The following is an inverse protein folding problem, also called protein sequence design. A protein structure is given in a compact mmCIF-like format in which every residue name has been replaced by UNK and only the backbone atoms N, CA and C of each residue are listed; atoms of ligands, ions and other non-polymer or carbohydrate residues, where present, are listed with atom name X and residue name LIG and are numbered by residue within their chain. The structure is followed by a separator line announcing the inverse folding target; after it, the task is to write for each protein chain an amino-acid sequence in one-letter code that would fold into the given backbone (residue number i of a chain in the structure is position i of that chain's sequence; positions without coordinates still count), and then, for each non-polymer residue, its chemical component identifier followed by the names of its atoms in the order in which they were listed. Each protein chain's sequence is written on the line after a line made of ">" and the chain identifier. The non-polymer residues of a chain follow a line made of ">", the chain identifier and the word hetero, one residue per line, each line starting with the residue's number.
data_IF_356799436903
#
_entry.id   IF_356799436903
#
_cell.length_a   1.000
_cell.length_b   1.000
_cell.length_c   1.000
_cell.angle_alpha   90.00
_cell.angle_beta   90.00
_cell.angle_gamma   90.00
#
_symmetry.space_group_name_H-M   'P 1'
#
loop_
_entity.id
_entity.type
_entity.pdbx_description
1 polymer ?
#
# COMPACT_ATOMS: atom_id res chain seq x y z
N UNK A 1 32.77 7.55 -22.92
CA UNK A 1 33.44 6.77 -22.36
C UNK A 1 33.43 6.04 -20.86
N UNK A 2 32.65 5.34 -20.97
CA UNK A 2 32.24 4.92 -19.85
C UNK A 2 33.04 2.96 -20.09
N UNK A 3 33.46 2.58 -18.79
CA UNK A 3 34.54 0.96 -19.25
C UNK A 3 33.72 0.10 -18.92
N UNK A 4 33.18 -0.57 -19.63
CA UNK A 4 32.94 -1.68 -19.90
C UNK A 4 33.19 -3.10 -18.67
N UNK A 5 32.38 -3.25 -17.59
CA UNK A 5 32.70 -3.83 -16.84
C UNK A 5 31.50 -5.29 -17.11
N UNK A 6 32.48 -6.39 -18.08
CA UNK A 6 32.24 -7.96 -18.09
C UNK A 6 31.28 -8.32 -16.72
N UNK A 7 30.03 -8.19 -16.73
CA UNK A 7 29.07 -9.38 -15.64
C UNK A 7 29.31 -10.98 -15.98
N UNK A 8 30.41 -11.27 -15.32
CA UNK A 8 30.53 -13.18 -15.62
C UNK A 8 29.14 -13.28 -14.54
N UNK A 9 28.25 -13.49 -15.76
CA UNK A 9 27.02 -14.84 -15.06
C UNK A 9 27.64 -15.90 -15.01
N UNK A 10 27.97 -16.23 -13.74
CA UNK A 10 27.97 -17.95 -12.85
C UNK A 10 26.71 -18.15 -12.55
N UNK A 11 26.59 -19.59 -13.15
CA UNK A 11 25.08 -20.09 -12.50
C UNK A 11 24.66 -20.32 -11.24
N UNK A 12 24.21 -19.31 -10.43
CA UNK A 12 23.65 -18.90 -9.48
C UNK A 12 22.43 -19.51 -9.46
N UNK A 13 22.19 -20.85 -8.95
CA UNK A 13 20.82 -21.44 -8.28
C UNK A 13 19.30 -19.32 -8.08
N UNK A 14 18.25 -20.07 -8.66
CA UNK A 14 17.27 -19.20 -8.73
C UNK A 14 16.70 -18.40 -7.42
N UNK A 15 17.42 -17.07 -7.04
CA UNK A 15 17.27 -16.51 -5.97
C UNK A 15 15.65 -16.46 -5.97
N UNK A 16 14.82 -17.09 -4.85
CA UNK A 16 13.35 -17.06 -4.29
C UNK A 16 13.07 -15.06 -4.51
N UNK A 17 11.80 -14.64 -4.61
CA UNK A 17 10.98 -13.55 -4.58
C UNK A 17 11.54 -13.56 -3.18
N UNK A 18 11.51 -13.98 -2.08
CA UNK A 18 11.07 -13.48 -1.39
C UNK A 18 12.65 -13.21 -0.56
N UNK A 19 13.83 -14.28 -0.93
CA UNK A 19 15.36 -13.43 -0.68
C UNK A 19 15.48 -12.63 -1.31
N UNK A 20 15.26 -12.24 -2.59
CA UNK A 20 15.38 -10.54 -2.75
C UNK A 20 14.32 -9.47 -2.10
N UNK A 21 13.44 -9.98 -1.56
CA UNK A 21 13.28 -8.97 -1.26
C UNK A 21 14.10 -8.65 0.38
N UNK A 22 14.36 -9.64 1.03
CA UNK A 22 15.17 -9.91 2.00
C UNK A 22 16.43 -9.07 2.01
N UNK A 23 17.04 -9.23 1.08
CA UNK A 23 18.45 -8.83 0.34
C UNK A 23 17.92 -6.99 0.19
N UNK A 24 17.01 -6.51 -0.34
CA UNK A 24 16.81 -5.15 -0.60
C UNK A 24 16.11 -4.29 0.64
N UNK A 25 15.48 -5.20 2.02
CA UNK A 25 15.38 -4.93 3.07
C UNK A 25 16.62 -4.86 3.80
N UNK A 26 17.49 -5.63 3.72
CA UNK A 26 19.04 -5.70 4.09
C UNK A 26 19.66 -4.29 4.01
N UNK A 27 19.62 -4.44 2.40
CA UNK A 27 20.50 -2.80 1.82
C UNK A 27 19.62 -2.07 2.73
N UNK A 28 18.54 -1.83 2.51
CA UNK A 28 18.14 -0.81 3.09
C UNK A 28 17.89 -0.13 4.68
N UNK A 29 18.63 -0.98 5.17
CA UNK A 29 18.94 -1.08 6.95
C UNK A 29 20.53 -0.87 6.75
N UNK A 30 20.57 -1.31 6.27
CA UNK A 30 22.77 -0.82 5.86
C UNK A 30 22.50 0.67 5.64
N UNK A 31 21.52 1.07 4.72
CA UNK A 31 21.81 3.18 4.82
C UNK A 31 21.01 3.74 5.66
N UNK A 32 19.83 3.03 6.46
CA UNK A 32 20.01 3.51 7.35
C UNK A 32 20.15 3.69 8.52
N UNK A 33 21.44 2.72 8.52
CA UNK A 33 22.52 2.90 9.85
C UNK A 33 23.52 3.14 10.02
N UNK A 34 23.83 4.01 8.80
CA UNK A 34 25.40 4.53 7.99
C UNK A 34 25.40 6.14 8.30
N UNK A 35 24.24 6.67 9.28
CA UNK A 35 24.28 8.55 8.92
C UNK A 35 23.76 8.67 10.37
N UNK A 36 24.36 8.61 11.22
CA UNK A 36 23.54 9.30 12.74
C UNK A 36 25.18 9.51 13.60
N UNK A 37 25.75 11.02 13.96
CA UNK A 37 27.18 10.60 14.73
C UNK A 37 26.45 10.82 15.95
N UNK A 38 25.35 10.64 16.72
CA UNK A 38 24.50 11.11 17.54
C UNK A 38 25.04 9.87 18.79
N UNK A 39 24.89 8.41 18.05
CA UNK A 39 25.29 7.04 18.92
C UNK A 39 26.43 6.69 19.59
N UNK A 40 27.35 7.12 20.04
CA UNK A 40 28.26 6.54 20.09
C UNK A 40 28.65 5.19 21.46
N UNK A 41 27.04 5.26 21.89
CA UNK A 41 27.49 4.50 23.07
C UNK A 41 27.07 2.78 22.98
N UNK A 42 27.01 1.99 21.56
CA UNK A 42 26.36 0.91 21.62
C UNK A 42 27.76 0.45 21.20
N UNK A 43 28.65 0.79 20.06
CA UNK A 43 29.89 0.56 19.03
C UNK A 43 31.00 0.24 20.46
N UNK A 44 30.74 1.66 21.08
CA UNK A 44 31.51 2.11 22.45
C UNK A 44 31.66 1.22 23.66
N UNK A 45 30.14 0.74 23.98
CA UNK A 45 29.71 -0.66 24.62
C UNK A 45 30.61 -1.99 24.29
N UNK A 46 30.35 -2.13 22.70
CA UNK A 46 31.31 -3.31 22.65
C UNK A 46 32.37 -3.24 22.45
N UNK A 47 32.92 -2.17 22.34
CA UNK A 47 34.53 -2.26 22.00
C UNK A 47 35.02 -2.29 23.62
N UNK A 48 34.25 -1.49 24.73
CA UNK A 48 35.04 -1.78 26.04
C UNK A 48 34.92 -2.76 26.34
N UNK A 49 33.46 -3.84 26.22
CA UNK A 49 33.83 -5.00 26.83
C UNK A 49 34.89 -6.07 25.98
N UNK A 50 35.23 -5.53 25.12
CA UNK A 50 36.39 -6.70 24.12
C UNK A 50 37.28 -6.28 24.91
N UNK A 51 37.66 -5.03 25.28
CA UNK A 51 39.03 -4.84 26.12
C UNK A 51 39.00 -5.04 27.21
N UNK A 52 38.03 -5.20 27.96
CA UNK A 52 38.50 -5.49 29.37
C UNK A 52 38.44 -7.58 29.57
N UNK A 53 37.91 -7.87 28.77
CA UNK A 53 38.33 -9.18 28.34
C UNK A 53 39.76 -9.47 28.00
N UNK A 54 40.48 -8.62 27.84
CA UNK A 54 41.78 -9.35 27.70
C UNK A 54 43.00 -8.87 28.51
N UNK A 55 42.42 -8.26 30.05
CA UNK A 55 42.98 -8.31 30.91
C UNK A 55 42.70 -9.32 32.15
N UNK A 56 43.67 -10.10 32.64
CA UNK A 56 43.30 -11.48 33.39
C UNK A 56 43.56 -10.23 34.78
N UNK A 57 42.33 -9.94 35.50
CA UNK A 57 43.01 -9.54 36.96
C UNK A 57 42.22 -10.51 37.62
N UNK A 58 42.78 -10.82 39.00
CA UNK A 58 42.29 -11.48 39.76
C UNK A 58 40.75 -11.95 40.46
N UNK A 59 40.73 -12.94 40.88
CA UNK A 59 39.11 -13.53 41.31
C UNK A 59 39.30 -13.06 42.35
N UNK A 60 38.51 -12.15 42.72
CA UNK A 60 37.79 -11.76 44.15
C UNK A 60 36.50 -12.00 44.18
N UNK A 61 36.19 -13.17 44.79
CA UNK A 61 34.68 -13.61 45.31
C UNK A 61 34.18 -11.99 46.13
N UNK A 62 32.88 -11.28 45.36
CA UNK A 62 31.95 -10.81 46.14
C UNK A 62 30.66 -10.85 45.27
N UNK A 63 29.86 -11.42 45.86
CA UNK A 63 28.54 -11.29 45.24
C UNK A 63 28.01 -10.77 43.89
N UNK A 64 27.85 -11.49 43.05
CA UNK A 64 27.51 -10.98 41.32
C UNK A 64 25.86 -10.26 41.59
N UNK A 65 25.82 -9.19 42.15
CA UNK A 65 24.50 -8.51 41.79
C UNK A 65 24.77 -8.94 39.55
N UNK A 66 24.20 -9.81 39.46
CA UNK A 66 23.38 -9.81 38.04
C UNK A 66 22.82 -8.51 37.43
N UNK A 67 23.42 -7.70 36.97
CA UNK A 67 23.23 -6.80 35.83
C UNK A 67 22.24 -7.60 35.42
N UNK A 68 21.39 -7.31 35.64
CA UNK A 68 20.31 -7.88 34.45
C UNK A 68 20.70 -7.42 33.18
N UNK A 69 21.28 -8.46 32.13
CA UNK A 69 21.77 -7.52 30.71
C UNK A 69 20.86 -6.84 30.66
N UNK A 70 20.35 -5.63 29.71
CA UNK A 70 19.60 -4.64 29.13
C UNK A 70 18.53 -5.70 27.94
N UNK A 71 17.43 -6.10 28.57
CA UNK A 71 16.82 -7.38 27.49
C UNK A 71 16.47 -5.96 26.52
N UNK A 72 17.23 -6.59 25.69
CA UNK A 72 17.21 -5.67 24.04
C UNK A 72 15.95 -6.05 23.66
N UNK A 73 14.44 -5.71 23.90
CA UNK A 73 13.55 -6.24 23.41
C UNK A 73 13.50 -5.87 21.74
N UNK A 74 12.89 -7.36 20.91
CA UNK A 74 12.84 -6.88 19.87
C UNK A 74 12.34 -6.04 18.99
N UNK A 75 13.12 -4.75 18.56
CA UNK A 75 12.95 -3.82 17.57
C UNK A 75 11.30 -4.34 16.89
N UNK A 76 10.85 -3.81 16.59
CA UNK A 76 9.33 -3.92 15.97
C UNK A 76 9.88 -3.98 13.82
N UNK A 77 10.93 -3.56 13.78
CA UNK A 77 11.47 -3.80 12.67
C UNK A 77 12.18 -4.92 12.32
N UNK A 78 11.98 -5.95 13.21
CA UNK A 78 12.57 -7.66 12.92
C UNK A 78 11.51 -8.26 12.25
N UNK A 79 12.60 -8.71 11.03
CA UNK A 79 12.11 -9.20 9.64
C UNK A 79 10.74 -10.54 10.21
N UNK A 80 11.38 -11.30 10.89
CA UNK A 80 11.08 -12.71 11.64
C UNK A 80 9.49 -12.21 12.20
N UNK A 81 9.47 -11.50 12.39
CA UNK A 81 7.51 -10.83 13.26
C UNK A 81 6.98 -10.52 12.16
N UNK A 82 7.10 -10.47 11.01
CA UNK A 82 6.70 -9.79 10.06
C UNK A 82 5.51 -10.90 9.28
N UNK A 83 4.65 -11.03 8.64
CA UNK A 83 3.52 -11.93 7.84
C UNK A 83 4.40 -12.76 6.94
N UNK A 84 3.58 -13.50 6.65
CA UNK A 84 4.23 -14.10 4.93
C UNK A 84 3.78 -12.90 3.85
N UNK A 85 4.56 -13.67 2.60
CA UNK A 85 4.55 -12.60 2.27
C UNK A 85 3.40 -12.43 0.77
N UNK A 86 3.13 -14.16 0.41
CA UNK A 86 1.71 -13.96 -0.23
C UNK A 86 0.41 -14.06 0.81
N UNK A 87 -0.41 -13.05 -0.24
CA UNK A 87 -2.03 -13.38 0.32
C UNK A 87 -3.29 -13.52 -0.48
N UNK A 88 -4.01 -14.60 0.01
CA UNK A 88 -4.99 -14.68 -0.78
C UNK A 88 -6.43 -13.81 0.38
N UNK A 89 -7.38 -13.48 -0.80
CA UNK A 89 -8.41 -12.85 -0.18
C UNK A 89 -9.59 -13.61 -0.84
N UNK A 90 -10.88 -13.55 0.25
CA UNK A 90 -12.30 -13.60 -0.20
C UNK A 90 -13.10 -13.25 0.30
N UNK A 91 -14.06 -12.42 -0.35
CA UNK A 91 -15.04 -11.56 0.02
C UNK A 91 -16.47 -11.41 -0.07
N UNK A 92 -17.20 -10.43 -0.01
CA UNK A 92 -18.27 -9.74 -0.77
C UNK A 92 -18.40 -8.83 -0.78
N UNK A 93 -18.58 -7.91 -1.57
CA UNK A 93 -18.97 -6.48 -2.17
C UNK A 93 -20.20 -6.21 -2.31
N UNK A 94 -20.49 -5.16 -1.93
CA UNK A 94 -21.84 -4.07 -2.88
C UNK A 94 -21.33 -2.83 -3.15
N UNK A 95 -21.46 -2.43 -4.32
CA UNK A 95 -21.85 -1.05 -4.96
C UNK A 95 -22.97 -0.76 -5.29
N UNK A 96 -23.22 0.30 -4.71
CA UNK A 96 -24.41 1.85 -5.30
C UNK A 96 -24.37 2.53 -5.71
N UNK A 97 -25.17 3.20 -6.68
CA UNK A 97 -25.24 3.75 -7.51
C UNK A 97 -26.19 4.91 -6.91
N UNK A 98 -25.79 6.36 -6.87
CA UNK A 98 -26.71 7.70 -6.98
C UNK A 98 -26.85 7.95 -8.13
N UNK A 99 -27.90 8.36 -8.68
CA UNK A 99 -28.26 9.08 -9.98
C UNK A 99 -28.63 10.10 -10.42
N UNK A 100 -28.81 10.44 -11.35
CA UNK A 100 -29.53 11.59 -11.92
C UNK A 100 -30.69 11.70 -12.17
N UNK A 101 -31.77 12.25 -11.55
CA UNK A 101 -33.05 12.14 -11.66
C UNK A 101 -33.67 12.01 -13.24
N UNK A 102 -34.69 10.91 -13.33
CA UNK A 102 -35.36 10.39 -14.36
C UNK A 102 -34.57 9.72 -15.05
N UNK A 103 -33.36 9.23 -15.25
CA UNK A 103 -33.12 7.43 -15.60
C UNK A 103 -33.83 6.33 -14.96
N UNK A 104 -33.15 5.65 -15.68
CA UNK A 104 -33.62 3.67 -15.24
C UNK A 104 -32.83 3.57 -14.03
N UNK A 105 -33.52 2.72 -12.93
CA UNK A 105 -32.57 2.44 -11.88
C UNK A 105 -31.81 1.10 -12.19
N UNK A 106 -30.37 1.69 -11.85
CA UNK A 106 -29.51 0.65 -11.80
C UNK A 106 -29.44 0.14 -10.09
N UNK A 107 -29.77 -1.60 -9.98
CA UNK A 107 -29.96 -2.06 -9.25
C UNK A 107 -28.24 -1.76 -8.19
N UNK A 108 -28.11 -2.22 -7.03
CA UNK A 108 -27.02 -2.14 -6.23
C UNK A 108 -26.79 -3.86 -6.84
N UNK A 109 -25.06 -3.84 -7.14
CA UNK A 109 -24.74 -5.05 -7.38
C UNK A 109 -23.65 -5.45 -6.46
N UNK A 110 -23.72 -6.49 -6.72
CA UNK A 110 -22.87 -7.54 -5.73
C UNK A 110 -22.21 -8.42 -5.97
N UNK A 111 -21.11 -9.35 -5.32
CA UNK A 111 -20.49 -10.27 -6.00
C UNK A 111 -19.36 -10.68 -5.30
N UNK A 112 -18.91 -11.86 -5.34
CA UNK A 112 -17.99 -12.34 -4.56
C UNK A 112 -16.47 -12.11 -4.67
N UNK A 113 -15.95 -11.76 -3.97
CA UNK A 113 -14.36 -11.06 -4.72
C UNK A 113 -13.30 -12.64 -4.10
N UNK A 114 -12.56 -12.36 -5.22
CA UNK A 114 -10.89 -13.05 -5.13
C UNK A 114 -9.96 -12.56 -5.09
N UNK A 115 -9.07 -11.97 -4.64
CA UNK A 115 -7.99 -11.93 -4.60
C UNK A 115 -6.41 -12.49 -4.49
N UNK A 116 -5.80 -12.38 -5.48
CA UNK A 116 -4.51 -13.29 -5.48
C UNK A 116 -3.19 -12.12 -5.36
N UNK A 117 -2.63 -12.18 -4.61
CA UNK A 117 -0.74 -11.23 -4.37
C UNK A 117 0.08 -12.04 -3.91
N UNK A 118 1.11 -12.04 -4.87
CA UNK A 118 2.84 -12.90 -4.88
C UNK A 118 3.29 -12.11 -3.98
N UNK A 119 3.60 -11.23 -4.25
CA UNK A 119 4.37 -9.94 -2.94
C UNK A 119 3.33 -9.18 -2.69
N UNK A 120 3.37 -9.12 -0.95
CA UNK A 120 2.34 -8.03 -0.44
C UNK A 120 2.48 -7.57 0.67
N UNK A 121 2.10 -6.07 0.84
CA UNK A 121 2.28 -5.72 2.29
C UNK A 121 1.59 -4.01 1.31
N UNK A 122 0.97 -3.66 2.25
CA UNK A 122 -0.18 -2.93 2.22
C UNK A 122 -0.24 -1.83 3.87
N UNK A 123 -1.12 -0.84 3.75
CA UNK A 123 -0.94 0.23 4.79
C UNK A 123 -2.05 -0.77 6.21
N UNK A 124 -2.49 -1.63 5.84
CA UNK A 124 -3.16 -1.97 6.57
C UNK A 124 -2.63 -3.34 7.30
N UNK A 125 -1.49 -3.75 6.98
CA UNK A 125 -1.07 -5.04 7.58
C UNK A 125 -0.08 -4.92 8.55
N UNK A 126 0.15 -6.20 9.53
CA UNK A 126 0.91 -5.80 10.66
C UNK A 126 2.34 -4.82 10.42
N UNK A 127 2.52 -3.90 10.68
CA UNK A 127 3.92 -2.79 11.35
C UNK A 127 4.88 -3.80 11.08
N UNK A 128 5.21 -4.51 12.26
CA UNK A 128 6.33 -5.60 13.28
C UNK A 128 6.74 -6.15 11.68
N UNK A 129 7.76 -6.15 11.89
CA UNK A 129 8.52 -6.86 10.95
C UNK A 129 9.08 -6.11 9.59
N UNK A 130 8.76 -4.40 9.53
CA UNK A 130 8.93 -3.95 8.12
C UNK A 130 9.59 -2.31 8.88
N UNK A 131 10.06 -1.55 7.49
CA UNK A 131 9.74 0.04 7.49
C UNK A 131 8.77 0.63 7.88
N UNK A 132 8.21 1.11 8.84
CA UNK A 132 6.65 1.97 8.98
C UNK A 132 6.94 2.59 7.56
N UNK A 133 5.42 2.73 7.57
CA UNK A 133 4.86 3.58 5.80
C UNK A 133 5.67 3.22 4.19
N UNK A 134 5.96 1.93 4.53
CA UNK A 134 6.38 0.76 3.31
C UNK A 134 5.09 -0.15 2.71
N UNK A 135 4.79 0.16 1.74
CA UNK A 135 3.83 -0.33 0.85
C UNK A 135 4.47 -1.13 -0.26
N UNK A 136 4.46 -2.37 -0.87
CA UNK A 136 4.84 -2.96 -2.09
C UNK A 136 4.14 -4.02 -2.11
N UNK A 137 3.33 -4.28 -3.37
CA UNK A 137 2.66 -5.16 -4.35
C UNK A 137 3.36 -5.53 -5.42
N UNK A 138 3.57 -7.09 -5.71
CA UNK A 138 3.92 -7.14 -6.81
C UNK A 138 3.34 -8.16 -7.51
N UNK A 139 2.59 -8.42 -8.72
CA UNK A 139 1.49 -9.55 -9.40
C UNK A 139 0.69 -9.51 -8.62
N UNK A 140 -0.44 -8.50 -8.21
CA UNK A 140 -1.53 -9.08 -7.72
C UNK A 140 -2.68 -9.27 -8.88
N UNK A 141 -3.91 -9.91 -8.73
CA UNK A 141 -5.24 -10.81 -9.54
C UNK A 141 -6.18 -10.52 -8.53
N UNK A 142 -7.22 -9.79 -9.48
CA UNK A 142 -8.56 -9.38 -8.25
C UNK A 142 -9.27 -9.90 -9.65
N UNK A 143 -10.54 -11.11 -9.23
CA UNK A 143 -11.65 -11.14 -9.77
C UNK A 143 -12.74 -11.04 -8.81
N UNK A 144 -13.98 -10.68 -9.94
CA UNK A 144 -15.23 -10.58 -8.93
C UNK A 144 -16.31 -11.81 -9.41
N UNK A 145 -17.32 -12.11 -9.11
CA UNK A 145 -18.42 -13.08 -9.71
C UNK A 145 -19.29 -12.45 -8.99
N UNK A 146 -20.38 -11.57 -10.10
CA UNK A 146 -21.37 -11.05 -9.70
C UNK A 146 -22.75 -11.96 -10.01
N UNK A 147 -23.77 -12.21 -9.39
CA UNK A 147 -25.39 -12.62 -9.06
C UNK A 147 -26.16 -11.50 -10.31
N UNK A 148 -25.52 -11.49 -11.21
CA UNK A 148 -26.50 -10.70 -12.27
C UNK A 148 -28.03 -11.42 -13.06
N UNK A 149 -29.13 -11.20 -12.97
CA UNK A 149 -30.37 -11.61 -13.44
C UNK A 149 -30.58 -11.29 -15.09
N UNK A 150 -29.59 -10.87 -15.32
CA UNK A 150 -29.72 -10.56 -17.13
C UNK A 150 -28.55 -11.28 -17.48
N UNK A 151 -27.94 -12.08 -17.37
CA UNK A 151 -26.84 -13.29 -17.84
C UNK A 151 -25.72 -12.57 -18.47
N UNK A 152 -25.20 -11.54 -17.95
CA UNK A 152 -23.85 -11.15 -18.74
C UNK A 152 -22.59 -10.80 -17.80
N UNK A 153 -21.96 -11.36 -17.96
CA UNK A 153 -20.66 -11.55 -17.10
C UNK A 153 -20.26 -12.48 -15.73
N UNK A 154 -20.72 -13.60 -15.85
CA UNK A 154 -20.86 -13.81 -14.20
C UNK A 154 -18.89 -13.58 -13.48
N UNK A 155 -18.10 -13.65 -14.59
CA UNK A 155 -16.93 -13.48 -14.03
C UNK A 155 -16.19 -12.31 -14.32
N UNK A 156 -15.43 -11.38 -13.39
CA UNK A 156 -14.84 -10.19 -14.64
C UNK A 156 -13.35 -10.31 -13.53
N UNK A 157 -12.46 -9.32 -14.06
CA UNK A 157 -11.51 -9.39 -13.93
C UNK A 157 -11.33 -7.71 -13.33
N UNK A 158 -10.75 -8.07 -11.74
CA UNK A 158 -11.41 -5.96 -11.23
C UNK A 158 -10.09 -5.56 -11.52
N UNK A 159 -8.88 -6.31 -11.09
CA UNK A 159 -7.31 -5.84 -11.68
C UNK A 159 -6.43 -6.62 -12.03
N UNK A 160 -4.96 -5.97 -12.70
CA UNK A 160 -3.60 -7.08 -12.48
C UNK A 160 -2.97 -5.94 -12.23
N UNK A 161 -2.67 -5.88 -10.76
CA UNK A 161 -1.34 -5.13 -10.99
C UNK A 161 -0.15 -5.94 -10.79
N UNK A 162 0.80 -5.24 -11.73
CA UNK A 162 2.15 -5.42 -11.90
C UNK A 162 3.23 -5.10 -10.96
N UNK A 163 3.04 -4.00 -10.49
CA UNK A 163 3.97 -2.93 -9.25
C UNK A 163 3.00 -1.80 -8.75
N UNK A 164 2.97 -2.24 -7.37
CA UNK A 164 2.56 -0.56 -6.51
C UNK A 164 3.37 -0.73 -5.19
N UNK A 165 3.81 0.59 -4.95
CA UNK A 165 4.78 0.58 -4.20
C UNK A 165 4.45 2.08 -3.68
N UNK A 166 4.89 2.19 -2.31
CA UNK A 166 4.56 3.41 -1.48
C UNK A 166 5.79 3.73 -0.90
N UNK A 167 6.15 4.53 -1.00
CA UNK A 167 7.25 4.86 0.49
C UNK A 167 7.03 6.07 1.40
N UNK A 168 6.54 5.87 2.69
CA UNK A 168 6.34 7.04 3.19
C UNK A 168 7.54 7.13 4.15
N UNK A 169 8.18 8.86 4.17
CA UNK A 169 9.63 9.12 4.95
C UNK A 169 8.80 9.92 5.84
N UNK A 170 8.86 9.42 6.92
CA UNK A 170 7.56 10.83 7.82
C UNK A 170 8.89 11.70 8.74
N UNK A 171 8.82 13.04 8.07
CA UNK A 171 9.52 13.88 8.78
C UNK A 171 9.42 14.46 10.39
N UNK A 172 10.81 14.55 10.57
CA UNK A 172 11.58 14.61 11.80
C UNK A 172 11.99 15.77 11.93
N UNK A 173 12.38 15.66 13.49
CA UNK A 173 12.98 16.76 13.09
C UNK A 173 14.45 16.95 12.99
N UNK A 174 15.25 15.90 12.74
CA UNK A 174 16.67 15.02 11.95
C UNK A 174 16.56 15.14 10.50
N UNK A 175 15.52 14.34 10.11
CA UNK A 175 15.27 13.90 8.29
C UNK A 175 14.28 14.34 7.80
N UNK A 176 14.61 15.50 7.28
CA UNK A 176 13.37 16.16 5.55
C UNK A 176 13.18 14.88 4.84
N UNK A 177 12.52 13.35 4.63
CA UNK A 177 12.46 12.48 3.88
C UNK A 177 11.30 13.25 2.81
N UNK A 178 11.70 12.52 1.42
CA UNK A 178 10.78 12.82 0.46
C UNK A 178 9.69 11.17 0.59
N UNK A 179 8.49 11.22 0.71
CA UNK A 179 7.55 10.16 0.96
C UNK A 179 7.23 10.21 -1.41
N UNK A 180 7.32 8.83 -1.32
CA UNK A 180 7.00 9.04 -2.67
C UNK A 180 6.16 7.32 -3.42
N UNK A 181 5.74 7.53 -4.27
CA UNK A 181 5.16 6.48 -4.74
C UNK A 181 4.70 5.61 -6.21
N UNK A 182 4.46 4.91 -7.13
CA UNK A 182 3.96 4.87 -8.54
C UNK A 182 3.29 3.31 -8.25
N UNK A 183 2.36 3.21 -9.51
CA UNK A 183 1.75 2.10 -9.73
C UNK A 183 1.56 1.45 -11.34
N UNK A 184 1.66 0.30 -11.68
CA UNK A 184 1.75 -0.05 -12.68
C UNK A 184 0.32 -1.05 -12.77
N UNK A 185 -0.55 -1.29 -14.02
CA UNK A 185 -1.40 -2.59 -13.59
C UNK A 185 -2.32 -1.98 -14.85
N UNK A 186 -3.22 -2.92 -14.76
CA UNK A 186 -5.28 -3.10 -15.03
C UNK A 186 -6.00 -2.72 -13.79
N UNK A 187 -6.66 -1.90 -13.98
CA UNK A 187 -7.79 -1.58 -13.07
C UNK A 187 -9.00 -1.30 -13.82
N UNK A 188 -10.11 -1.88 -13.04
CA UNK A 188 -11.29 -1.02 -13.48
C UNK A 188 -11.44 0.20 -12.85
N UNK A 189 -12.11 1.22 -13.96
CA UNK A 189 -12.21 2.74 -13.56
C UNK A 189 -14.05 3.21 -13.63
N UNK A 190 -14.09 4.28 -13.52
CA UNK A 190 -15.49 4.77 -14.22
C UNK A 190 -15.22 6.05 -15.06
N UNK A 191 -15.56 5.99 -15.84
CA UNK A 191 -15.46 7.45 -16.79
C UNK A 191 -16.66 8.60 -16.59
N UNK A 192 -15.96 9.90 -15.85
CA UNK A 192 -16.70 10.96 -15.71
C UNK A 192 -17.09 11.57 -17.12
N UNK A 193 -16.55 10.90 -18.32
CA UNK A 193 -17.04 12.04 -19.34
C UNK A 193 -17.74 11.14 -20.04
N UNK A 194 -17.96 9.66 -20.25
CA UNK A 194 -18.29 9.12 -21.31
C UNK A 194 -19.90 9.09 -20.88
N UNK A 195 -20.51 10.16 -21.65
CA UNK A 195 -21.90 9.92 -21.83
C UNK A 195 -22.44 8.57 -22.51
N UNK A 196 -23.72 7.97 -21.62
CA UNK A 196 -24.45 7.27 -22.06
C UNK A 196 -24.77 8.05 -23.66
N UNK A 197 -24.67 6.85 -24.80
CA UNK A 197 -25.21 6.74 -25.48
C UNK A 197 -26.62 6.57 -25.52
N UNK A 198 -27.94 7.62 -26.21
CA UNK A 198 -29.29 7.68 -25.39
C UNK A 198 -30.32 6.52 -25.82
N UNK A 199 -29.02 5.00 -26.57
CA UNK A 199 -29.97 4.34 -27.23
C UNK A 199 -29.47 3.16 -26.58
N UNK A 200 -28.26 3.04 -25.75
CA UNK A 200 -27.91 1.86 -25.37
C UNK A 200 -27.42 2.21 -23.69
N UNK A 201 -28.24 1.34 -23.07
CA UNK A 201 -28.21 1.34 -21.58
C UNK A 201 -26.87 0.77 -21.58
N UNK A 202 -26.02 0.40 -22.03
CA UNK A 202 -25.07 -0.84 -21.89
C UNK A 202 -23.42 -0.36 -21.23
N UNK A 203 -23.30 0.94 -21.26
CA UNK A 203 -22.32 1.76 -21.06
C UNK A 203 -22.29 2.44 -19.25
N UNK A 204 -23.23 2.08 -18.54
CA UNK A 204 -22.83 2.08 -17.29
C UNK A 204 -21.90 1.65 -16.22
N UNK A 205 -20.79 0.69 -16.48
CA UNK A 205 -20.29 -0.35 -16.32
C UNK A 205 -19.01 0.65 -16.09
N UNK A 206 -18.30 0.17 -14.89
CA UNK A 206 -16.39 0.39 -15.04
C UNK A 206 -16.16 -0.52 -16.10
N UNK A 207 -14.68 -0.08 -16.54
CA UNK A 207 -14.11 -0.35 -17.46
C UNK A 207 -12.86 -0.92 -17.11
N UNK A 208 -12.18 -1.67 -17.64
CA UNK A 208 -11.05 -2.25 -17.36
C UNK A 208 -9.90 -1.58 -17.89
N UNK A 209 -8.97 -0.61 -17.88
CA UNK A 209 -7.80 0.46 -18.38
C UNK A 209 -6.55 -0.15 -17.55
N UNK A 210 -5.59 -0.06 -18.77
CA UNK A 210 -3.91 0.08 -17.98
C UNK A 210 -3.90 1.83 -17.45
N UNK A 211 -2.97 1.08 -16.19
CA UNK A 211 -3.18 2.73 -15.51
C UNK A 211 -1.37 2.74 -15.09
N UNK A 212 -1.02 3.54 -14.85
CA UNK A 212 0.50 4.28 -14.79
C UNK A 212 -0.10 5.21 -13.65
N UNK A 213 0.76 5.38 -12.69
CA UNK A 213 0.69 6.43 -11.83
C UNK A 213 1.93 6.70 -11.13
N UNK A 214 2.10 7.65 -10.70
CA UNK A 214 3.84 8.30 -9.96
C UNK A 214 2.92 9.25 -8.72
N UNK A 215 3.60 9.35 -7.84
CA UNK A 215 3.46 10.05 -6.41
C UNK A 215 4.48 10.52 -5.90
N UNK A 216 4.11 11.66 -5.33
CA UNK A 216 5.50 12.21 -4.40
C UNK A 216 4.63 13.21 -3.49
N UNK A 217 5.70 13.65 -2.73
CA UNK A 217 5.33 14.33 -1.27
C UNK A 217 5.60 14.44 0.13
N UNK A 218 5.03 14.68 0.83
CA UNK A 218 5.50 14.77 2.64
C UNK A 218 4.56 13.76 3.12
N UNK A 219 5.54 13.03 4.64
CA UNK A 219 4.53 12.53 5.13
C UNK A 219 4.70 12.91 7.05
N UNK A 220 3.76 12.58 7.80
CA UNK A 220 4.28 13.20 9.39
C UNK A 220 3.78 12.20 10.09
N UNK A 221 4.53 11.33 11.19
CA UNK A 221 4.49 10.36 12.04
C UNK A 221 3.93 11.12 13.37
N UNK A 222 2.18 10.85 13.50
CA UNK A 222 1.77 10.86 15.04
C UNK A 222 2.13 9.94 16.18
N UNK A 223 2.18 10.85 17.43
CA UNK A 223 2.51 9.96 18.15
C UNK A 223 4.08 10.46 18.87
N UNK A 224 4.08 9.68 20.17
CA UNK A 224 6.07 9.49 20.72
C UNK A 224 6.59 8.50 20.10
N UNK A 225 7.63 8.89 19.76
CA UNK A 225 8.72 7.38 19.67
C UNK A 225 8.51 6.16 21.16
N UNK A 226 8.34 5.18 20.57
CA UNK A 226 8.22 4.07 21.78
C UNK A 226 9.82 4.30 22.68
N UNK A 227 9.69 4.57 24.05
CA UNK A 227 10.42 5.18 24.69
C UNK A 227 12.04 4.13 24.88
N UNK A 228 11.75 2.99 24.59
CA UNK A 228 12.31 1.79 25.03
C UNK A 228 12.84 1.23 23.41
N UNK A 229 12.19 1.24 23.02
CA UNK A 229 12.91 0.69 20.92
C UNK A 229 13.39 2.13 20.36
N UNK A 230 13.21 3.35 20.73
CA UNK A 230 13.24 4.44 19.87
C UNK A 230 12.34 4.14 18.53
N UNK A 231 11.40 3.03 18.33
CA UNK A 231 10.45 3.00 17.13
C UNK A 231 9.74 4.25 16.98
N UNK A 232 9.51 4.60 15.55
CA UNK A 232 8.68 5.63 15.37
C UNK A 232 7.28 5.00 15.41
N UNK A 233 6.53 6.08 15.76
CA UNK A 233 4.72 6.31 15.67
C UNK A 233 4.44 5.59 14.46
N UNK A 234 3.43 4.39 14.58
CA UNK A 234 2.91 3.44 14.01
C UNK A 234 1.85 4.57 13.27
N UNK A 235 1.22 5.57 13.44
CA UNK A 235 0.28 6.25 13.13
C UNK A 235 1.25 7.46 11.90
N UNK A 236 0.87 7.45 10.75
CA UNK A 236 1.54 8.30 9.62
C UNK A 236 0.10 8.97 8.92
N UNK A 237 0.41 10.25 8.57
CA UNK A 237 -0.50 10.85 7.95
C UNK A 237 0.59 11.64 6.58
N UNK A 238 -0.21 11.60 5.29
CA UNK A 238 0.71 12.32 4.11
C UNK A 238 -0.39 12.91 3.45
N UNK A 239 0.35 13.71 2.68
CA UNK A 239 -0.05 14.48 1.52
C UNK A 239 0.79 14.48 -0.01
N UNK A 240 0.46 13.74 -1.12
CA UNK A 240 1.10 13.43 -2.27
C UNK A 240 0.53 14.35 -3.44
N UNK A 241 1.51 14.63 -4.04
CA UNK A 241 0.80 14.67 -5.40
C UNK A 241 1.08 13.59 -6.49
N UNK A 242 0.33 13.91 -7.21
CA UNK A 242 0.34 12.59 -8.13
C UNK A 242 -0.13 12.60 -9.89
N UNK A 243 0.44 12.13 -10.38
CA UNK A 243 0.10 12.04 -12.09
C UNK A 243 0.06 11.00 -12.36
N UNK A 244 -1.40 10.84 -13.46
CA UNK A 244 -1.79 9.34 -13.77
C UNK A 244 -1.74 9.21 -15.08
N UNK A 245 -2.04 8.41 -15.92
CA UNK A 245 -2.45 8.47 -17.30
C UNK A 245 -2.99 6.78 -17.37
N UNK A 246 -3.92 6.74 -18.05
CA UNK A 246 -4.87 5.67 -17.99
C UNK A 246 -5.21 5.45 -19.66
N UNK A 247 -5.25 3.60 -19.81
CA UNK A 247 -5.63 4.00 -21.75
C UNK A 247 -6.56 2.64 -21.52
N UNK A 248 -7.74 2.77 -22.64
CA UNK A 248 -8.70 2.04 -22.20
C UNK A 248 -9.46 2.03 -23.19
N UNK A 249 -10.64 1.25 -23.86
CA UNK A 249 -11.78 1.34 -24.46
C UNK A 249 -12.87 1.85 -24.00
N UNK A 250 -12.88 1.98 -22.46
CA UNK A 250 -13.82 2.15 -21.89
C UNK A 250 -13.82 3.47 -21.55
N UNK A 251 -12.35 4.56 -22.30
CA UNK A 251 -12.38 5.96 -21.90
C UNK A 251 -13.30 6.72 -22.97
N UNK A 252 -13.40 7.85 -22.76
CA UNK A 252 -13.82 9.08 -23.92
C UNK A 252 -12.38 9.44 -24.36
N UNK A 253 -12.19 8.83 -25.66
CA UNK A 253 -10.70 8.66 -26.54
C UNK A 253 -10.29 7.69 -26.49
N UNK A 254 -10.13 6.38 -25.85
CA UNK A 254 -9.60 5.27 -25.11
C UNK A 254 -8.28 5.84 -24.46
N UNK A 255 -7.96 6.94 -23.46
CA UNK A 255 -7.02 7.69 -23.19
C UNK A 255 -7.34 9.02 -22.08
N UNK A 256 -6.94 9.40 -20.69
CA UNK A 256 -6.76 10.38 -19.91
C UNK A 256 -5.73 10.17 -19.25
N UNK A 257 -5.32 11.36 -18.74
CA UNK A 257 -4.03 11.81 -18.48
C UNK A 257 -4.49 12.58 -17.02
N UNK A 258 -3.85 12.63 -16.21
CA UNK A 258 -4.25 13.36 -14.50
C UNK A 258 -2.93 13.93 -13.86
N UNK A 259 -3.65 14.88 -13.12
CA UNK A 259 -2.97 15.67 -11.84
C UNK A 259 -3.68 15.76 -10.57
N UNK A 260 -3.37 15.02 -9.92
CA UNK A 260 -4.15 15.05 -8.49
C UNK A 260 -3.83 15.23 -6.88
N UNK A 261 -4.23 15.29 -6.06
CA UNK A 261 -3.72 15.21 -4.32
C UNK A 261 -3.87 13.98 -3.96
N UNK A 262 -3.10 13.56 -3.24
CA UNK A 262 -3.77 12.00 -2.03
C UNK A 262 -3.32 12.58 -1.08
N UNK A 263 -4.28 12.58 0.01
CA UNK A 263 -4.17 12.47 1.49
C UNK A 263 -4.66 11.46 2.02
N UNK A 264 -3.89 10.91 3.14
CA UNK A 264 -4.26 10.10 3.90
C UNK A 264 -3.69 9.76 5.05
N UNK A 265 -4.42 9.12 5.72
CA UNK A 265 -4.19 8.86 7.40
C UNK A 265 -3.98 7.13 7.71
N UNK A 266 -2.65 5.99 8.03
CA UNK A 266 -3.05 4.97 8.34
C UNK A 266 -2.84 5.21 10.01
N UNK A 267 -3.46 4.50 10.77
CA UNK A 267 -3.84 4.48 12.32
C UNK A 267 -3.67 3.08 13.21
N UNK A 268 -2.92 2.48 14.10
CA UNK A 268 -2.44 1.53 14.84
C UNK A 268 -3.68 1.90 15.76
N UNK A 269 -4.98 1.44 15.80
CA UNK A 269 -5.73 1.71 17.28
C UNK A 269 -5.15 0.60 18.26
N UNK A 270 -5.18 -0.72 17.95
CA UNK A 270 -4.16 -1.88 18.49
C UNK A 270 -3.10 -2.67 17.88
N UNK A 271 -2.70 -3.64 18.63
CA UNK A 271 -1.25 -4.21 17.83
C UNK A 271 -1.65 -4.69 16.68
N UNK A 272 -3.36 -5.56 17.02
CA UNK A 272 -3.86 -5.98 15.82
C UNK A 272 -4.85 -5.69 15.38
N UNK A 273 -5.24 -4.56 15.54
CA UNK A 273 -6.24 -3.70 14.54
C UNK A 273 -5.69 -2.23 14.26
N UNK A 274 -5.65 -2.09 12.48
CA UNK A 274 -5.45 -0.63 12.27
C UNK A 274 -6.77 -0.33 11.22
N UNK A 275 -6.83 0.82 10.57
CA UNK A 275 -7.67 1.75 9.87
C UNK A 275 -6.97 2.49 9.03
N UNK A 276 -6.85 2.64 7.83
CA UNK A 276 -6.64 3.75 6.87
C UNK A 276 -8.06 4.68 6.38
N UNK A 277 -7.26 5.69 6.50
CA UNK A 277 -8.59 6.54 5.74
C UNK A 277 -7.80 7.55 4.39
N UNK A 278 -7.95 7.28 3.15
CA UNK A 278 -7.44 8.43 1.98
C UNK A 278 -8.50 8.79 1.39
N UNK A 279 -8.43 10.55 0.73
CA UNK A 279 -9.02 10.84 -0.04
C UNK A 279 -8.17 11.13 -1.64
N UNK A 280 -8.48 11.20 -2.29
CA UNK A 280 -7.99 11.02 -3.68
C UNK A 280 -8.59 11.93 -4.68
N UNK A 281 -7.92 13.17 -5.18
CA UNK A 281 -8.41 14.27 -6.38
C UNK A 281 -7.79 13.98 -7.04
N UNK A 282 -8.08 13.62 -8.14
CA UNK A 282 -7.54 13.27 -9.20
C UNK A 282 -8.58 14.51 -10.20
N UNK A 283 -7.57 15.23 -11.15
CA UNK A 283 -8.00 16.33 -11.93
C UNK A 283 -7.87 15.28 -13.62
N UNK A 284 -8.38 15.12 -14.21
CA UNK A 284 -8.47 14.68 -15.53
C UNK A 284 -8.62 15.10 -16.72
N UNK A 285 -7.96 15.12 -17.49
CA UNK A 285 -7.80 16.04 -18.88
C UNK A 285 -7.91 15.15 -19.78
N UNK A 286 -9.09 14.92 -20.73
CA UNK A 286 -9.37 13.85 -21.61
C UNK A 286 -9.00 14.71 -22.68
N UNK A 287 -8.27 13.77 -23.79
CA UNK A 287 -7.64 14.45 -24.99
C UNK A 287 -8.33 14.97 -25.89
N UNK A 288 -9.36 15.71 -26.02
CA UNK A 288 -10.21 16.38 -27.05
C UNK A 288 -9.78 18.24 -26.81
N UNK A 289 -9.79 18.79 -28.03
CA UNK A 289 -9.95 20.90 -27.89
C UNK A 289 -11.52 20.78 -27.24
N UNK A 290 -12.28 20.12 -26.66
CA UNK A 290 -13.53 20.73 -26.27
C UNK A 290 -13.24 21.12 -24.79
N UNK A 291 -12.48 21.36 -23.73
CA UNK A 291 -12.10 21.79 -22.42
C UNK A 291 -12.83 20.34 -21.86
N UNK A 292 -12.95 19.28 -21.78
CA UNK A 292 -13.26 17.99 -21.34
C UNK A 292 -12.17 17.85 -20.04
N UNK A 293 -12.16 18.70 -19.60
CA UNK A 293 -11.26 18.31 -18.06
C UNK A 293 -12.41 18.53 -16.51
N UNK A 294 -12.06 17.63 -15.96
CA UNK A 294 -12.76 17.05 -14.54
C UNK A 294 -12.50 17.12 -13.41
N UNK A 295 -12.74 17.21 -12.12
CA UNK A 295 -12.64 16.25 -10.84
C UNK A 295 -12.73 15.10 -10.65
N UNK A 296 -12.57 14.01 -10.21
CA UNK A 296 -13.21 12.79 -9.85
C UNK A 296 -12.88 12.67 -8.52
N UNK A 297 -13.43 13.33 -7.59
CA UNK A 297 -12.78 12.76 -6.07
C UNK A 297 -13.27 11.55 -5.56
N UNK A 298 -12.01 10.65 -4.90
CA UNK A 298 -12.96 9.46 -4.50
C UNK A 298 -11.74 9.41 -2.76
N UNK A 299 -13.06 9.39 -2.01
CA UNK A 299 -12.84 8.91 -0.39
C UNK A 299 -12.82 7.45 -0.23
N UNK A 300 -11.66 6.53 0.67
CA UNK A 300 -11.68 5.29 0.98
C UNK A 300 -11.39 5.20 2.40
N UNK A 301 -11.95 4.45 2.77
CA UNK A 301 -11.78 3.86 4.33
C UNK A 301 -11.32 2.75 4.38
N UNK A 302 -10.40 2.13 5.72
CA UNK A 302 -10.45 0.68 5.73
C UNK A 302 -10.27 0.53 6.94
N UNK A 303 -10.52 -0.96 7.58
CA UNK A 303 -10.01 -1.52 8.58
C UNK A 303 -9.85 -2.88 8.82
N UNK A 304 -8.82 -3.26 9.25
CA UNK A 304 -8.15 -4.50 9.22
C UNK A 304 -7.92 -4.75 11.18
N UNK A 305 -8.44 -6.40 11.11
CA UNK A 305 -8.79 -6.67 12.34
C UNK A 305 -7.78 -8.08 12.09
N UNK A 306 -5.93 -8.58 12.72
CA UNK A 306 -5.66 -9.64 12.45
C UNK A 306 -6.17 -10.38 13.53
N UNK A 307 -6.25 -11.65 13.07
CA UNK A 307 -7.07 -12.81 13.91
C UNK A 307 -5.82 -13.40 14.14
N UNK A 308 -5.16 -13.82 13.98
CA UNK A 308 -3.24 -14.68 14.30
C UNK A 308 -2.21 -14.08 13.38
N UNK A 309 -0.96 -14.33 12.95
CA UNK A 309 -0.30 -14.18 11.76
C UNK A 309 -0.56 -14.81 10.61
N UNK A 310 -1.52 -15.26 10.36
CA UNK A 310 -1.81 -15.93 8.74
C UNK A 310 -3.20 -15.42 8.55
N UNK A 311 -4.27 -15.12 9.72
CA UNK A 311 -5.84 -14.52 8.81
C UNK A 311 -5.94 -13.24 9.21
N UNK A 312 -6.57 -12.79 9.07
CA UNK A 312 -7.29 -11.12 9.09
C UNK A 312 -8.95 -10.80 8.59
N UNK A 313 -9.44 -10.11 9.05
CA UNK A 313 -11.07 -9.83 8.73
C UNK A 313 -10.12 -8.34 8.47
N UNK A 314 -10.70 -7.96 7.21
CA UNK A 314 -11.04 -6.51 6.66
C UNK A 314 -11.90 -6.12 5.78
N UNK A 315 -12.56 -4.31 6.28
CA UNK A 315 -13.45 -3.93 6.00
C UNK A 315 -13.16 -2.75 5.10
N UNK A 316 -13.65 -2.37 4.06
CA UNK A 316 -13.83 -1.35 3.20
C UNK A 316 -14.87 -0.53 2.97
N UNK A 317 -14.96 0.40 2.91
CA UNK A 317 -15.48 1.34 1.82
C UNK A 317 -15.01 2.68 1.49
N UNK A 318 -15.64 3.13 0.13
CA UNK A 318 -15.10 3.73 -0.83
C UNK A 318 -16.36 4.76 -1.13
N UNK A 319 -16.97 6.06 -1.47
CA UNK A 319 -17.58 6.71 -2.63
C UNK A 319 -16.61 7.38 -3.53
N UNK A 320 -16.77 7.27 -4.90
CA UNK A 320 -16.20 7.95 -5.82
C UNK A 320 -17.74 8.72 -6.55
N UNK A 321 -17.04 10.07 -6.70
CA UNK A 321 -17.65 11.54 -7.34
C UNK A 321 -17.41 11.89 -8.67
N UNK A 322 -18.46 11.18 -9.88
CA UNK A 322 -18.64 11.62 -11.03
C UNK A 322 -19.31 13.02 -11.43
N UNK A 323 -18.58 13.60 -11.23
CA UNK A 323 -19.30 14.66 -11.51
C UNK A 323 -19.47 15.42 -12.99
N UNK A 324 -19.09 14.84 -14.04
CA UNK A 324 -19.42 14.91 -15.51
C UNK A 324 -20.12 13.78 -16.22
N UNK A 325 -20.69 12.64 -15.27
CA UNK A 325 -21.26 11.84 -16.02
C UNK A 325 -22.91 12.09 -15.95
N UNK A 326 -23.71 11.77 -17.25
CA UNK A 326 -24.72 11.84 -17.15
C UNK A 326 -25.64 11.17 -16.77
N UNK A 327 -25.18 10.23 -16.16
CA UNK A 327 -26.51 9.15 -15.38
C UNK A 327 -25.79 8.58 -14.22
N UNK A 328 -25.10 8.76 -13.66
CA UNK A 328 -24.38 8.00 -11.84
C UNK A 328 -23.86 9.34 -11.48
N UNK A 329 -23.95 10.16 -10.70
CA UNK A 329 -23.19 11.07 -9.39
C UNK A 329 -22.31 10.36 -8.52
N UNK A 330 -22.69 9.64 -7.85
CA UNK A 330 -21.35 9.02 -7.21
C UNK A 330 -21.65 7.06 -7.42
N UNK A 331 -20.71 6.77 -7.22
CA UNK A 331 -20.04 5.14 -6.73
C UNK A 331 -20.67 5.19 -5.64
N UNK A 332 -20.66 4.22 -4.38
CA UNK A 332 -20.22 3.55 -3.38
C UNK A 332 -20.26 2.32 -3.11
N UNK A 333 -19.26 2.15 -2.64
CA UNK A 333 -18.92 0.93 -2.35
C UNK A 333 -18.24 0.32 -1.06
N UNK A 334 -18.40 -0.49 -0.23
CA UNK A 334 -18.95 -1.70 0.84
C UNK A 334 -18.31 -2.57 0.72
N UNK A 335 -17.23 -3.63 1.36
CA UNK A 335 -16.55 -5.02 0.98
C UNK A 335 -15.96 -5.26 2.60
N UNK A 336 -16.31 -6.82 2.13
CA UNK A 336 -16.18 -7.26 3.67
C UNK A 336 -15.27 -8.50 2.96
N UNK A 337 -13.36 -8.76 4.03
CA UNK A 337 -12.86 -9.63 2.91
C UNK A 337 -12.03 -10.81 4.20
N UNK A 338 -12.09 -11.62 3.97
CA UNK A 338 -11.04 -12.75 4.97
C UNK A 338 -10.18 -12.72 4.05
N UNK A 339 -8.64 -12.79 4.72
CA UNK A 339 -7.39 -12.56 4.36
C UNK A 339 -6.83 -13.62 4.66
N UNK A 340 -6.13 -14.68 4.21
CA UNK A 340 -4.87 -15.30 4.34
C UNK A 340 -3.39 -15.19 3.72
N UNK A 341 -2.78 -15.00 4.75
CA UNK A 341 -1.30 -14.99 4.39
C UNK A 341 -0.65 -16.52 4.26
N UNK A 342 0.32 -16.14 3.12
CA UNK A 342 1.35 -18.02 3.20
C UNK A 342 2.67 -17.19 2.31
N UNK A 343 3.57 -18.22 2.19
CA UNK A 343 4.87 -18.21 2.52
C UNK A 343 4.79 -18.76 1.11
#
# INVERSE_FOLDING_TARGET
>A
IFPDKNFLVTDSPMVSPAQVVRMLNRENLIRSTNFSPSTPTIVQAQLNARNEANHPKAFNNTQQNRALSPQILPSRDNPQLANPLSRFDIGVSQQSFDRVSGRPKLDSNQAVTLNYRMVYRDALDKIDGYPIGSQLTALSMGLSIHDNADHQDTVQLEQLGLFDVRSLHPINSAKKGISWGGNIGLQRVFDGIKAINKDDHSDMHDHLVANISGEFGKSVALGSAAPNTGDMPANICYGLGSIAAQFGKGLYHGYRAGLGVNVGCNAELRSNWRAISELTLPFWLSGDSDNESYWQPKLSIGSQYDINQTNAIRVTASREWLPKSDSIHNVDEVALKWLHYFD
#
